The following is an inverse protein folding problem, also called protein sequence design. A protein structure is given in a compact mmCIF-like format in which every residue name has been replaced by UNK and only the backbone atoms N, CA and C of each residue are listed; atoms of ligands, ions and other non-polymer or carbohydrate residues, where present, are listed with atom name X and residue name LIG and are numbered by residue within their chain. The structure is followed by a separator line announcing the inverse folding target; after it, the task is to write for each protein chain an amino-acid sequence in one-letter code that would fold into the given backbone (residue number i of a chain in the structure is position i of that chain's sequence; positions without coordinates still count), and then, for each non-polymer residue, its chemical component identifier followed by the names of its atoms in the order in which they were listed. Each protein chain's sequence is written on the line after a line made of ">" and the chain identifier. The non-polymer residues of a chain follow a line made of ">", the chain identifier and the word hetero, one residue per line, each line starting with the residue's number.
data_IF_470338633260
#
_entry.id   IF_470338633260
#
_cell.length_a   1.000
_cell.length_b   1.000
_cell.length_c   1.000
_cell.angle_alpha   90.00
_cell.angle_beta   90.00
_cell.angle_gamma   90.00
#
_symmetry.space_group_name_H-M   'P 1'
#
loop_
_entity.id
_entity.type
_entity.pdbx_description
1 polymer ?
#
# COMPACT_ATOMS: atom_id res chain seq x y z
N UNK A 1 -17.16 4.32 -12.44
CA UNK A 1 -16.08 3.51 -12.03
C UNK A 1 -15.75 3.80 -10.74
N UNK A 2 -15.53 2.68 -9.64
CA UNK A 2 -15.08 2.71 -8.77
C UNK A 2 -13.21 3.76 -8.11
N UNK A 3 -13.30 4.33 -7.85
CA UNK A 3 -11.82 4.49 -7.30
C UNK A 3 -11.36 4.65 -5.99
N UNK A 4 -10.00 4.36 -5.79
CA UNK A 4 -9.88 3.85 -3.86
C UNK A 4 -8.34 4.74 -4.19
N UNK A 5 -8.20 5.06 -2.94
CA UNK A 5 -7.11 5.66 -2.04
C UNK A 5 -5.95 4.91 -1.90
N UNK A 6 -4.52 4.88 -2.27
CA UNK A 6 -3.70 3.72 -1.72
C UNK A 6 -2.51 4.74 -1.18
N UNK A 7 -1.71 3.96 -0.56
CA UNK A 7 -0.67 4.74 0.05
C UNK A 7 0.67 4.09 0.07
N UNK A 8 1.78 4.57 0.39
CA UNK A 8 3.14 3.96 0.61
C UNK A 8 3.32 3.68 2.04
N UNK A 9 3.53 2.70 2.67
CA UNK A 9 3.28 2.30 4.35
C UNK A 9 4.76 1.76 4.48
N UNK A 10 4.90 2.20 5.86
CA UNK A 10 5.80 1.26 6.97
C UNK A 10 5.98 0.27 7.35
N UNK A 11 6.42 -0.75 7.88
CA UNK A 11 6.47 -1.86 8.52
C UNK A 11 7.48 -2.62 9.42
N UNK A 12 7.10 -2.98 10.21
CA UNK A 12 8.61 -3.27 10.71
C UNK A 12 9.30 -5.01 10.59
N UNK A 13 10.19 -4.81 10.75
CA UNK A 13 10.83 -5.99 10.19
C UNK A 13 11.71 -6.41 11.13
N UNK A 14 11.58 -7.86 11.76
CA UNK A 14 11.90 -8.20 12.61
C UNK A 14 13.22 -8.63 12.36
N UNK A 15 13.48 -9.14 11.13
CA UNK A 15 14.62 -9.64 11.15
C UNK A 15 16.10 -8.51 10.79
N UNK A 16 15.38 -7.55 10.36
CA UNK A 16 16.22 -6.20 10.27
C UNK A 16 16.15 -5.71 11.30
N UNK A 17 15.06 -5.63 12.37
CA UNK A 17 15.19 -4.95 13.66
C UNK A 17 14.95 -3.38 13.43
N UNK A 18 14.33 -2.99 12.11
CA UNK A 18 14.35 -1.60 11.95
C UNK A 18 12.54 -1.74 10.95
N UNK A 19 12.27 -0.48 10.98
CA UNK A 19 11.04 0.03 10.26
C UNK A 19 11.71 0.24 8.35
N UNK A 20 10.70 -0.49 7.47
CA UNK A 20 10.85 -0.40 6.35
C UNK A 20 9.82 0.22 5.65
N UNK A 21 10.09 0.94 4.36
CA UNK A 21 8.77 1.78 3.67
C UNK A 21 8.89 0.89 2.56
N UNK A 22 8.01 0.50 2.45
CA UNK A 22 7.59 -0.32 1.33
C UNK A 22 7.26 0.92 -0.18
N UNK A 23 8.06 0.05 -0.85
CA UNK A 23 7.82 0.35 -2.57
C UNK A 23 6.59 0.43 -2.99
N UNK A 24 6.47 0.09 -2.35
CA UNK A 24 4.74 -0.18 -3.31
C UNK A 24 3.29 0.57 -2.39
N UNK A 25 1.98 0.67 -3.25
CA UNK A 25 1.07 1.43 -2.62
C UNK A 25 0.16 0.14 -2.44
N UNK A 26 -0.50 0.37 -1.37
CA UNK A 26 -1.68 -0.43 -1.11
C UNK A 26 -2.72 0.59 0.00
N UNK A 27 -4.00 -0.38 0.00
CA UNK A 27 -5.19 0.20 0.95
C UNK A 27 -4.80 0.07 2.10
N UNK A 28 -5.96 1.19 2.61
CA UNK A 28 -5.55 1.26 4.20
C UNK A 28 -5.94 0.09 5.21
N UNK A 29 -6.75 -0.71 4.52
CA UNK A 29 -7.05 -2.51 4.88
C UNK A 29 -5.96 -2.78 4.58
N UNK A 30 -5.35 -3.37 3.69
CA UNK A 30 -4.51 -4.13 3.35
C UNK A 30 -3.22 -3.60 4.37
N UNK A 31 -3.05 -2.39 4.46
CA UNK A 31 -1.86 -1.50 5.49
C UNK A 31 -2.16 -2.18 6.89
N UNK A 32 -3.63 -2.36 7.46
CA UNK A 32 -4.00 -2.85 8.75
C UNK A 32 -3.82 -3.98 8.63
N UNK A 33 -3.60 -5.23 7.81
CA UNK A 33 -3.89 -6.61 8.03
C UNK A 33 -2.39 -7.07 8.07
N UNK A 34 -1.24 -6.22 7.31
CA UNK A 34 0.33 -6.25 7.61
C UNK A 34 1.28 -5.30 8.82
N UNK A 35 0.03 -5.11 9.31
CA UNK A 35 0.35 -4.14 10.98
C UNK A 35 1.40 -2.77 10.35
N UNK A 36 1.24 -2.41 9.43
CA UNK A 36 2.00 -1.27 8.84
C UNK A 36 1.35 -0.10 9.07
N UNK A 37 2.30 1.11 8.79
CA UNK A 37 1.33 2.59 9.34
C UNK A 37 1.10 2.83 7.68
N UNK A 38 0.43 3.90 7.24
CA UNK A 38 -0.19 4.95 6.14
C UNK A 38 1.23 5.98 6.20
N UNK A 39 1.63 6.25 5.03
CA UNK A 39 2.46 7.28 5.09
C UNK A 39 1.16 8.56 4.15
N UNK A 40 0.34 8.71 5.21
CA UNK A 40 -0.34 9.75 4.24
C UNK A 40 -0.03 11.18 3.41
N UNK A 41 0.58 11.54 2.98
CA UNK A 41 1.52 12.44 2.28
C UNK A 41 1.75 11.70 1.10
N UNK A 42 1.84 9.74 0.86
CA UNK A 42 2.17 9.53 -0.23
C UNK A 42 0.60 8.96 -0.76
N UNK A 43 -0.73 9.62 -0.64
CA UNK A 43 -1.78 8.68 -0.90
C UNK A 43 -1.99 9.57 -2.44
N UNK A 44 -2.63 8.87 -2.62
CA UNK A 44 -3.19 8.67 -4.26
C UNK A 44 -4.04 7.70 -4.25
N UNK A 45 -4.94 8.64 -5.71
CA UNK A 45 -5.87 7.80 -5.64
C UNK A 45 -5.91 7.08 -6.97
N UNK A 46 -6.74 5.94 -7.17
CA UNK A 46 -6.37 5.20 -8.61
C UNK A 46 -7.60 4.22 -8.73
N UNK A 47 -8.10 3.67 -9.96
CA UNK A 47 -8.77 3.14 -10.31
C UNK A 47 -8.72 1.71 -9.15
N UNK A 48 -10.06 1.16 -9.14
CA UNK A 48 -10.27 0.38 -8.07
C UNK A 48 -9.75 -1.58 -8.91
N UNK A 49 -9.64 -1.43 -10.11
CA UNK A 49 -8.84 -2.15 -10.61
C UNK A 49 -7.73 -2.48 -10.82
N UNK A 50 -7.12 -1.89 -10.33
CA UNK A 50 -5.44 -1.25 -10.67
C UNK A 50 -4.84 -1.93 -9.04
N UNK A 51 -6.00 -2.34 -8.19
CA UNK A 51 -5.53 -3.18 -6.90
C UNK A 51 -5.94 -4.47 -6.88
N UNK A 52 -5.53 -5.43 -6.43
CA UNK A 52 -5.73 -6.89 -6.12
C UNK A 52 -6.51 -7.24 -5.14
N UNK A 53 -6.91 -8.43 -5.25
CA UNK A 53 -7.60 -8.70 -3.76
C UNK A 53 -6.86 -8.29 -2.38
N UNK A 54 -5.95 -8.56 -2.56
CA UNK A 54 -5.37 -8.45 -1.29
C UNK A 54 -5.12 -7.05 -0.78
N UNK A 55 -5.31 -5.92 -1.96
CA UNK A 55 -5.63 -4.75 -1.60
C UNK A 55 -4.38 -3.99 -1.76
N UNK A 56 -3.25 -4.59 -3.05
CA UNK A 56 -1.75 -3.68 -3.30
C UNK A 56 -2.59 -3.28 -4.59
N UNK A 57 -1.64 -2.23 -5.11
CA UNK A 57 -1.43 -1.16 -6.14
C UNK A 57 -0.80 -1.70 -6.99
N UNK A 58 -0.97 -2.40 -8.20
CA UNK A 58 -0.10 -2.51 -9.36
C UNK A 58 -0.23 -1.52 -10.50
N UNK A 59 0.90 -0.98 -11.01
CA UNK A 59 1.46 -0.76 -12.35
C UNK A 59 1.39 -1.52 -13.27
N UNK A 60 0.38 -1.73 -14.21
CA UNK A 60 0.32 -2.92 -15.47
C UNK A 60 1.79 -2.23 -16.36
N UNK A 61 2.85 -3.48 -16.74
CA UNK A 61 3.21 -2.95 -17.86
C UNK A 61 3.09 -2.30 -18.88
N UNK A 62 3.61 -1.13 -19.46
CA UNK A 62 3.56 -0.22 -19.84
C UNK A 62 2.92 0.01 -21.30
#
# INVERSE_FOLDING_TARGET
>A
MAKTAVYQFTWWDRHVGKEIVSSRFATLEAIARCNGKAIEASRQVVNSRQVDRNGFYFVPPG
#
